data_IF_156666889407
#
_entry.id   IF_156666889407
#
_cell.length_a   1.000
_cell.length_b   1.000
_cell.length_c   1.000
_cell.angle_alpha   90.00
_cell.angle_beta   90.00
_cell.angle_gamma   90.00
#
_symmetry.space_group_name_H-M   'P 1'
#
loop_
_entity.id
_entity.type
_entity.pdbx_description
1 polymer ?
#
# COMPACT_ATOMS: atom_id res chain seq x y z
N UNK A 1 17.07 -27.53 4.52
CA UNK A 1 16.00 -27.24 3.58
C UNK A 1 16.49 -27.23 2.09
N UNK A 2 16.11 -27.24 1.34
CA UNK A 2 16.66 -27.51 -0.37
C UNK A 2 17.06 -26.01 -0.84
N UNK A 3 17.73 -25.66 -1.48
CA UNK A 3 18.09 -24.17 -2.14
C UNK A 3 16.25 -24.23 -2.68
N UNK A 4 15.86 -25.00 -3.32
CA UNK A 4 14.79 -24.33 -4.29
C UNK A 4 13.39 -23.25 -3.06
N UNK A 5 13.32 -24.57 -2.25
CA UNK A 5 12.60 -24.23 -0.96
C UNK A 5 12.89 -22.67 -0.28
N UNK A 6 14.15 -23.00 -0.18
CA UNK A 6 14.73 -21.52 0.48
C UNK A 6 14.37 -20.22 -0.58
N UNK A 7 14.39 -19.88 -1.61
CA UNK A 7 14.42 -19.04 -2.90
C UNK A 7 13.03 -18.99 -2.78
N UNK A 8 11.97 -19.80 -2.97
CA UNK A 8 10.79 -20.11 -3.22
C UNK A 8 10.13 -19.06 -1.73
N UNK A 9 10.69 -19.63 -0.50
CA UNK A 9 9.69 -19.13 0.57
C UNK A 9 10.50 -17.62 0.66
N UNK A 10 11.73 -17.33 0.47
CA UNK A 10 12.06 -15.94 0.17
C UNK A 10 11.36 -15.18 -0.92
N UNK A 11 11.15 -15.64 -1.93
CA UNK A 11 10.29 -15.10 -2.88
C UNK A 11 9.04 -14.68 -2.47
N UNK A 12 8.62 -15.97 -2.35
CA UNK A 12 7.05 -15.79 -1.74
C UNK A 12 6.76 -15.25 -0.68
N UNK A 13 7.65 -14.87 -0.08
CA UNK A 13 7.48 -13.99 1.71
C UNK A 13 7.69 -12.48 1.28
N UNK A 14 8.41 -12.11 0.23
CA UNK A 14 8.67 -11.14 -0.26
C UNK A 14 7.28 -10.27 -1.11
N UNK A 15 6.85 -11.13 -2.04
CA UNK A 15 5.80 -10.90 -2.58
C UNK A 15 4.49 -11.04 -1.87
N UNK A 16 4.35 -11.46 -0.68
CA UNK A 16 3.30 -11.87 0.11
C UNK A 16 2.92 -10.31 0.79
N UNK A 17 4.13 -9.93 0.95
CA UNK A 17 4.56 -8.78 2.12
C UNK A 17 4.28 -7.63 1.26
N UNK A 18 4.61 -7.57 -0.37
CA UNK A 18 4.50 -6.45 -1.10
C UNK A 18 3.09 -6.73 -1.45
N UNK A 19 2.39 -6.95 -1.76
CA UNK A 19 0.93 -7.37 -1.96
C UNK A 19 0.36 -6.67 -0.57
N UNK A 20 0.57 -6.79 0.78
CA UNK A 20 0.14 -6.72 1.89
C UNK A 20 0.20 -5.50 2.35
N UNK A 21 1.38 -4.58 1.73
CA UNK A 21 1.60 -3.29 1.62
C UNK A 21 0.73 -2.84 0.68
N UNK A 22 0.37 -3.14 -0.18
CA UNK A 22 -0.18 -2.61 -1.55
C UNK A 22 -1.87 -2.87 -1.38
N UNK A 23 -2.18 -3.72 -0.62
CA UNK A 23 -4.06 -3.24 -0.48
C UNK A 23 -3.90 -2.66 1.11
N UNK A 24 -3.02 -2.87 2.02
CA UNK A 24 -3.43 -1.51 2.83
C UNK A 24 -2.96 0.07 2.29
N UNK A 25 -2.29 -0.06 1.91
CA UNK A 25 -1.72 1.12 1.21
C UNK A 25 -2.90 1.71 0.36
N UNK A 26 -3.75 0.80 -0.41
CA UNK A 26 -5.11 1.50 -1.28
C UNK A 26 -6.17 1.33 -0.44
N UNK A 27 -6.31 0.42 0.78
CA UNK A 27 -7.20 1.01 1.81
C UNK A 27 -7.09 2.12 2.81
N UNK A 28 -6.03 2.91 3.33
CA UNK A 28 -5.85 3.73 3.43
C UNK A 28 -5.93 4.76 2.52
N UNK A 29 -5.16 4.89 1.68
CA UNK A 29 -5.89 5.90 0.27
C UNK A 29 -6.95 6.29 0.05
N UNK A 30 -8.04 5.20 -0.37
CA UNK A 30 -9.35 5.24 0.21
C UNK A 30 -9.69 6.17 0.75
N UNK A 31 -9.52 5.16 2.18
CA UNK A 31 -10.25 5.72 3.29
C UNK A 31 -9.91 7.88 3.55
N UNK A 32 -8.63 7.86 3.04
CA UNK A 32 -8.24 9.51 3.68
C UNK A 32 -9.17 9.83 2.22
N UNK A 33 -9.10 9.39 0.77
CA UNK A 33 -9.69 10.10 -0.03
C UNK A 33 -11.15 10.33 0.13
N UNK A 34 -11.85 9.06 0.42
CA UNK A 34 -13.07 9.57 0.85
C UNK A 34 -13.43 10.33 2.13
N UNK A 35 -13.10 10.67 3.11
CA UNK A 35 -13.34 11.74 3.64
C UNK A 35 -12.76 13.01 3.73
N UNK A 36 -11.97 13.03 2.85
CA UNK A 36 -11.40 14.48 2.16
C UNK A 36 -12.63 15.32 1.51
N UNK A 37 -13.31 14.11 0.43
CA UNK A 37 -14.32 14.09 -0.19
C UNK A 37 -15.45 14.55 0.31
N UNK A 38 -15.64 14.00 1.79
CA UNK A 38 -16.98 14.29 2.22
C UNK A 38 -16.37 15.96 3.05
N UNK A 39 -15.35 15.76 3.51
CA UNK A 39 -14.52 17.20 3.45
C UNK A 39 -15.38 18.30 3.20
N UNK A 40 -14.66 18.08 1.65
CA UNK A 40 -14.40 19.54 0.74
C UNK A 40 -15.56 19.57 -0.44
N UNK A 41 -16.88 18.36 -0.32
CA UNK A 41 -17.89 18.31 -1.82
C UNK A 41 -19.01 18.17 -1.18
N UNK A 42 -19.14 17.71 0.01
CA UNK A 42 -20.07 17.56 0.90
C UNK A 42 -20.69 18.34 2.01
N UNK A 43 -19.38 18.58 3.31
CA UNK A 43 -19.69 19.06 4.42
C UNK A 43 -19.55 20.65 3.94
N UNK A 44 -18.67 21.24 3.76
CA UNK A 44 -18.00 22.48 3.21
C UNK A 44 -19.51 23.06 2.23
N UNK A 45 -20.33 22.45 1.27
CA UNK A 45 -20.99 22.21 0.79
C UNK A 45 -22.52 22.81 1.17
N UNK A 46 -22.66 22.47 2.63
CA UNK A 46 -23.89 22.65 3.25
C UNK A 46 -23.32 23.86 4.41
N UNK A 47 -22.03 24.01 4.44
CA UNK A 47 -21.67 24.99 5.50
C UNK A 47 -22.13 26.16 4.44
N UNK A 48 -21.52 26.29 3.49
CA UNK A 48 -21.47 27.34 2.29
C UNK A 48 -23.28 27.73 2.24
N UNK A 49 -23.72 26.98 1.82
CA UNK A 49 -25.19 27.08 1.68
C UNK A 49 -25.65 27.70 3.30
N UNK A 50 -25.41 27.54 4.53
CA UNK A 50 -25.57 27.25 5.45
C UNK A 50 -24.98 28.89 6.16
N UNK A 51 -24.04 29.95 4.90
CA UNK A 51 -23.85 31.03 5.09
C UNK A 51 -24.52 32.07 4.49
N UNK A 52 -25.10 31.25 2.98
CA UNK A 52 -25.49 31.80 1.80
C UNK A 52 -26.83 32.51 2.98
N UNK A 53 -28.11 31.55 3.34
CA UNK A 53 -29.10 31.64 3.81
C UNK A 53 -28.89 32.51 5.18
N UNK A 54 -27.74 32.84 6.06
CA UNK A 54 -27.64 33.42 7.33
C UNK A 54 -27.62 34.78 6.37
N UNK A 55 -26.73 35.00 5.51
CA UNK A 55 -26.61 36.60 4.80
C UNK A 55 -27.83 37.19 4.37
N UNK A 56 -28.89 35.66 3.88
CA UNK A 56 -30.42 36.67 3.42
C UNK A 56 -31.22 37.05 4.27
N UNK A 57 -30.83 36.44 5.68
CA UNK A 57 -31.87 36.03 6.84
C UNK A 57 -31.82 37.54 6.95
N UNK A 58 -30.38 37.73 7.33
CA UNK A 58 -29.54 39.29 8.10
C UNK A 58 -29.87 40.25 7.35
N UNK A 59 -29.75 40.34 5.66
CA UNK A 59 -30.20 41.39 4.89
C UNK A 59 -31.96 41.56 5.09
N UNK A 60 -32.16 40.44 4.87
CA UNK A 60 -34.11 40.79 5.56
C UNK A 60 -34.65 41.45 6.28
N UNK A 61 -33.97 41.46 7.59
CA UNK A 61 -33.65 41.86 8.53
C UNK A 61 -34.08 43.20 8.70
N UNK A 62 -32.46 43.94 7.62
CA UNK A 62 -32.44 45.19 7.09
C UNK A 62 -33.38 45.92 6.61
N UNK A 63 -33.62 44.92 5.50
CA UNK A 63 -34.89 45.18 4.12
C UNK A 63 -36.30 45.80 4.41
N UNK A 64 -36.75 45.17 6.24
CA UNK A 64 -38.21 44.86 6.22
C UNK A 64 -37.80 46.35 7.04
N UNK A 65 -36.68 46.59 8.49
CA UNK A 65 -36.55 47.77 9.11
C UNK A 65 -36.88 49.32 7.89
N UNK A 66 -36.06 48.86 6.78
CA UNK A 66 -35.61 50.11 6.07
C UNK A 66 -37.13 50.37 5.66
N UNK A 67 -37.57 49.01 5.17
CA UNK A 67 -39.33 49.32 4.64
C UNK A 67 -40.38 50.26 5.50
N UNK A 68 -40.47 49.83 6.41
CA UNK A 68 -41.05 50.53 7.71
C UNK A 68 -40.90 51.96 7.97
N UNK A 69 -38.82 51.93 7.58
CA UNK A 69 -39.23 53.83 8.21
C UNK A 69 -39.02 54.60 6.53
N UNK A 70 -39.38 54.19 5.44
CA UNK A 70 -39.74 54.79 4.11
C UNK A 70 -40.63 55.98 4.43
N UNK A 71 -40.17 57.26 4.11
CA UNK A 71 -41.21 58.00 3.51
C UNK A 71 -41.35 58.48 2.41
N UNK A 72 -40.39 58.20 1.37
CA UNK A 72 -40.61 58.76 0.09
C UNK A 72 -40.88 57.06 -0.69
N UNK A 73 -42.09 57.58 -1.32
CA UNK A 73 -41.87 56.58 -2.65
C UNK A 73 -40.90 56.18 -3.42
N UNK A 74 -40.11 56.76 -3.86
CA UNK A 74 -39.36 56.99 -4.80
C UNK A 74 -38.02 55.31 -4.27
N UNK A 75 -38.08 54.99 -3.41
CA UNK A 75 -36.99 54.04 -2.81
C UNK A 75 -37.76 52.51 -1.99
N UNK A 76 -39.35 53.10 -1.97
CA UNK A 76 -39.88 51.73 -2.22
C UNK A 76 -39.78 50.29 -3.11
N UNK A 77 -40.24 50.48 -4.53
CA UNK A 77 -39.53 49.79 -5.18
C UNK A 77 -38.56 48.71 -4.96
N UNK A 78 -37.44 49.40 -5.01
CA UNK A 78 -36.23 49.17 -4.66
C UNK A 78 -35.56 48.25 -4.21
N UNK A 79 -36.45 48.68 -2.34
CA UNK A 79 -36.73 47.79 -1.15
C UNK A 79 -37.62 46.29 -1.46
N UNK A 80 -38.64 46.67 -1.70
CA UNK A 80 -39.27 45.82 -2.16
C UNK A 80 -38.29 44.61 -3.01
N UNK A 81 -37.92 44.90 -3.78
CA UNK A 81 -37.24 44.46 -5.05
C UNK A 81 -36.44 43.67 -4.35
N UNK A 82 -35.63 44.11 -3.65
CA UNK A 82 -34.26 44.00 -2.52
C UNK A 82 -35.04 42.62 -1.38
N UNK A 83 -36.06 42.40 -1.20
CA UNK A 83 -37.04 41.74 -0.41
C UNK A 83 -37.46 40.13 -0.79
N UNK A 84 -37.48 40.54 -2.27
CA UNK A 84 -37.97 39.62 -3.29
C UNK A 84 -36.47 39.02 -3.21
N UNK A 85 -35.56 38.99 -3.90
CA UNK A 85 -34.44 39.04 -4.09
C UNK A 85 -33.76 37.93 -3.06
N UNK A 86 -33.82 38.38 -1.64
CA UNK A 86 -32.85 37.69 -0.67
C UNK A 86 -34.29 36.87 -0.42
N UNK A 87 -35.52 36.77 -0.51
CA UNK A 87 -35.74 35.77 -0.08
C UNK A 87 -35.99 34.69 -0.83
N UNK A 88 -35.63 34.97 -2.62
CA UNK A 88 -34.85 34.12 -3.92
C UNK A 88 -34.13 33.01 -3.27
N UNK A 89 -32.92 34.18 -3.05
CA UNK A 89 -31.59 33.52 -2.43
C UNK A 89 -31.40 32.75 -1.34
N UNK A 90 -32.69 33.28 -0.30
CA UNK A 90 -32.86 31.91 0.75
C UNK A 90 -33.70 30.83 0.29
N UNK A 91 -34.52 30.89 -0.64
CA UNK A 91 -35.51 29.73 -1.10
C UNK A 91 -34.23 28.81 -1.76
N UNK A 92 -33.26 29.40 -2.30
CA UNK A 92 -32.38 28.81 -3.20
C UNK A 92 -31.38 27.97 -2.04
N UNK A 93 -30.55 28.79 -1.36
CA UNK A 93 -29.63 28.19 -0.31
C UNK A 93 -30.71 26.72 0.21
N UNK A 94 -31.54 26.87 0.91
CA UNK A 94 -32.50 26.01 1.12
C UNK A 94 -32.74 24.97 0.73
N UNK A 95 -33.44 24.98 -1.03
CA UNK A 95 -33.36 23.89 -1.87
C UNK A 95 -32.40 23.38 -2.02
N UNK A 96 -31.10 23.66 -2.27
CA UNK A 96 -29.94 23.01 -2.33
C UNK A 96 -29.53 22.34 -1.13
N UNK A 97 -29.31 23.08 -0.07
CA UNK A 97 -29.38 22.57 1.17
C UNK A 97 -30.18 21.04 1.34
N UNK A 98 -31.38 20.70 1.00
CA UNK A 98 -32.42 19.71 1.41
C UNK A 98 -31.97 18.89 0.47
N UNK A 99 -31.87 18.69 -1.14
CA UNK A 99 -31.01 17.98 -2.31
C UNK A 99 -29.76 17.53 -1.59
N UNK A 100 -28.56 18.48 -1.23
CA UNK A 100 -27.59 17.16 -0.21
C UNK A 100 -28.32 16.44 0.86
N UNK A 101 -29.24 16.95 2.08
CA UNK A 101 -30.05 16.20 2.70
C UNK A 101 -30.29 14.65 1.96
N UNK A 102 -31.01 14.68 1.13
CA UNK A 102 -32.06 13.52 0.74
C UNK A 102 -31.04 12.70 -0.49
N UNK A 103 -29.67 13.33 -0.26
CA UNK A 103 -28.73 12.33 -1.42
C UNK A 103 -27.57 11.58 -0.82
N UNK A 104 -27.54 12.39 1.18
CA UNK A 104 -26.30 11.91 1.93
C UNK A 104 -27.33 11.82 3.25
N UNK A 105 -27.39 10.79 3.86
CA UNK A 105 -27.68 10.36 5.47
C UNK A 105 -26.95 11.45 5.75
N UNK A 106 -28.05 12.77 6.80
CA UNK A 106 -27.03 13.44 7.69
C UNK A 106 -26.93 12.94 8.87
N UNK A 107 -26.39 13.70 9.72
CA UNK A 107 -25.92 13.05 10.87
C UNK A 107 -27.31 13.57 11.80
N UNK A 108 -27.76 12.88 12.70
CA UNK A 108 -28.66 13.26 13.52
C UNK A 108 -28.94 14.82 14.05
N UNK A 109 -27.65 15.09 14.72
CA UNK A 109 -27.60 16.33 15.23
C UNK A 109 -27.70 17.29 14.19
N UNK A 110 -27.04 17.07 12.84
CA UNK A 110 -27.26 17.80 11.67
C UNK A 110 -28.44 18.13 11.40
N UNK A 111 -29.58 17.05 11.13
CA UNK A 111 -30.89 16.92 10.75
C UNK A 111 -32.01 17.52 12.04
N UNK A 112 -31.37 17.32 13.38
CA UNK A 112 -31.59 18.18 14.34
C UNK A 112 -31.85 19.68 14.28
N UNK A 113 -30.63 20.50 13.76
CA UNK A 113 -30.40 21.85 13.82
C UNK A 113 -30.84 22.34 12.46
N UNK A 114 -31.15 21.37 11.49
CA UNK A 114 -31.88 22.11 10.11
C UNK A 114 -33.44 22.01 10.47
N UNK A 115 -33.77 21.36 11.27
CA UNK A 115 -35.28 21.19 11.20
C UNK A 115 -35.63 22.67 12.40
N UNK A 116 -34.77 22.57 13.18
CA UNK A 116 -34.83 23.91 14.39
C UNK A 116 -35.04 25.14 13.44
N UNK A 117 -33.99 25.32 12.55
CA UNK A 117 -34.12 26.57 11.48
C UNK A 117 -35.27 26.38 10.69
N UNK A 118 -35.90 25.16 10.25
CA UNK A 118 -37.53 25.47 9.22
C UNK A 118 -38.49 25.50 10.33
N UNK A 119 -38.36 25.36 11.55
CA UNK A 119 -39.82 25.51 12.52
C UNK A 119 -39.47 27.00 12.86
N UNK A 120 -38.12 27.89 12.75
CA UNK A 120 -37.98 29.04 13.34
C UNK A 120 -38.85 29.99 12.08
N UNK A 121 -38.39 29.48 10.62
CA UNK A 121 -38.70 30.22 9.34
C UNK A 121 -40.07 30.11 9.46
N UNK A 122 -40.79 28.97 9.75
CA UNK A 122 -41.83 28.63 9.35
C UNK A 122 -42.94 29.69 10.72
N UNK A 123 -42.60 29.65 11.69
CA UNK A 123 -42.86 30.74 12.67
C UNK A 123 -42.93 32.00 12.32
N UNK A 124 -41.50 32.65 11.73
CA UNK A 124 -41.05 33.87 11.26
C UNK A 124 -42.03 34.50 9.68
N UNK A 125 -41.98 33.67 8.63
CA UNK A 125 -42.81 33.98 7.74
C UNK A 125 -43.97 34.76 7.42
N UNK A 126 -45.09 34.25 8.25
CA UNK A 126 -46.49 34.72 8.72
C UNK A 126 -46.12 36.82 9.48
N UNK A 127 -45.39 36.38 10.28
CA UNK A 127 -45.06 38.06 11.15
C UNK A 127 -44.49 38.84 9.23
N UNK A 128 -43.47 38.51 8.58
CA UNK A 128 -43.05 39.06 7.67
C UNK A 128 -44.21 39.41 6.89
N UNK A 129 -45.28 38.66 6.67
CA UNK A 129 -46.56 38.77 6.05
C UNK A 129 -47.20 40.09 6.28
N UNK A 130 -47.40 40.08 7.77
CA UNK A 130 -47.99 41.49 8.60
C UNK A 130 -47.59 42.29 8.53
N UNK A 131 -46.47 42.67 8.51
CA UNK A 131 -45.60 43.91 8.08
C UNK A 131 -45.70 44.27 6.98
N UNK A 132 -45.35 43.49 5.83
CA UNK A 132 -46.31 43.99 4.41
C UNK A 132 -47.49 44.22 4.26
N UNK A 133 -48.25 43.73 4.78
CA UNK A 133 -49.92 44.12 5.15
C UNK A 133 -50.19 45.49 5.49
N UNK A 134 -49.28 45.36 6.89
CA UNK A 134 -49.44 46.61 7.28
C UNK A 134 -48.85 47.30 6.83
N UNK A 135 -47.86 47.73 6.31
CA UNK A 135 -47.44 48.78 5.13
C UNK A 135 -48.14 49.43 3.42
N UNK A 136 -48.63 47.83 3.47
CA UNK A 136 -49.48 48.41 2.19
C UNK A 136 -50.69 49.43 2.88
N UNK A 137 -51.19 48.85 3.22
CA UNK A 137 -52.44 49.19 4.10
C UNK A 137 -52.22 50.96 4.55
N UNK A 138 -51.16 51.24 4.93
CA UNK A 138 -50.73 52.61 4.80
C UNK A 138 -50.41 52.84 7.18
N UNK A 139 -50.69 51.21 7.37
CA UNK A 139 -50.61 51.52 8.71
C UNK A 139 -49.01 51.14 9.03
N UNK A 140 -48.34 52.47 9.61
CA UNK A 140 -46.93 52.30 9.71
C UNK A 140 -46.58 51.75 11.20
N UNK A 141 -47.84 52.41 11.79
CA UNK A 141 -47.73 52.12 13.66
C UNK A 141 -47.71 50.42 13.99
N UNK A 142 -48.54 49.57 12.86
CA UNK A 142 -48.70 48.56 13.39
C UNK A 142 -47.76 47.66 12.54
N UNK A 143 -47.62 48.06 11.21
CA UNK A 143 -46.20 47.39 10.89
C UNK A 143 -44.49 47.56 11.63
N UNK A 144 -44.46 49.17 12.03
CA UNK A 144 -43.42 48.70 13.18
C UNK A 144 -43.18 48.06 14.28
N UNK A 145 -44.79 47.83 14.93
CA UNK A 145 -44.73 47.50 16.06
C UNK A 145 -44.84 46.07 15.94
N UNK A 146 -45.50 45.41 14.47
CA UNK A 146 -45.46 43.75 14.36
C UNK A 146 -43.74 43.37 14.35
N UNK A 147 -42.78 44.74 13.37
CA UNK A 147 -41.78 44.38 13.02
C UNK A 147 -40.77 43.99 14.41
N UNK A 148 -40.55 45.17 15.33
CA UNK A 148 -40.05 45.31 16.44
C UNK A 148 -39.58 44.17 17.43
N UNK A 149 -41.63 44.45 17.86
CA UNK A 149 -41.87 43.16 18.94
C UNK A 149 -41.59 41.47 18.61
N UNK A 150 -42.43 41.62 17.39
CA UNK A 150 -42.55 40.07 16.78
C UNK A 150 -41.29 39.79 15.93
N UNK A 151 -41.17 40.26 14.63
CA UNK A 151 -40.22 40.04 13.79
C UNK A 151 -38.68 39.85 13.94
N UNK A 152 -37.80 41.38 14.44
CA UNK A 152 -36.94 41.37 15.27
C UNK A 152 -36.52 40.46 15.88
N UNK A 153 -37.11 40.24 17.09
CA UNK A 153 -36.40 38.65 17.65
C UNK A 153 -36.74 37.19 17.06
N UNK A 154 -37.54 36.94 16.22
CA UNK A 154 -37.90 36.10 15.63
C UNK A 154 -36.24 35.91 14.59
N UNK A 155 -36.01 37.12 13.79
CA UNK A 155 -34.53 37.06 13.11
C UNK A 155 -33.80 36.74 13.92
N UNK A 156 -33.46 37.22 15.35
CA UNK A 156 -32.44 36.96 16.14
C UNK A 156 -32.52 35.50 16.48
N UNK A 157 -33.48 34.99 16.48
CA UNK A 157 -33.21 33.39 17.15
C UNK A 157 -32.98 32.80 15.75
N UNK A 158 -33.68 33.21 14.39
CA UNK A 158 -33.59 32.27 13.08
C UNK A 158 -32.11 32.35 13.19
N UNK A 159 -30.98 33.48 13.33
CA UNK A 159 -29.74 33.71 13.13
C UNK A 159 -28.97 32.62 13.70
N UNK A 160 -29.16 33.22 15.09
CA UNK A 160 -28.96 32.24 16.58
C UNK A 160 -29.00 30.60 15.80
N UNK A 161 -30.08 30.17 15.51
CA UNK A 161 -30.58 28.54 14.69
C UNK A 161 -29.32 28.49 13.39
N UNK A 162 -29.12 29.17 12.80
CA UNK A 162 -27.96 29.59 12.00
C UNK A 162 -26.86 29.29 12.16
N UNK A 163 -26.32 29.94 12.93
CA UNK A 163 -25.19 29.50 13.95
C UNK A 163 -24.60 28.87 14.01
N UNK A 164 -25.47 28.14 15.10
CA UNK A 164 -25.21 26.75 16.06
C UNK A 164 -25.16 25.42 14.54
N UNK A 165 -25.83 25.54 13.31
CA UNK A 165 -25.64 24.66 12.21
C UNK A 165 -24.17 25.16 11.70
N UNK A 166 -23.40 26.15 11.36
CA UNK A 166 -22.72 26.39 10.76
C UNK A 166 -21.53 26.41 11.86
N UNK A 167 -21.76 26.09 12.88
CA UNK A 167 -20.63 26.06 14.11
C UNK A 167 -20.72 24.43 14.35
N UNK A 168 -21.49 23.65 14.18
CA UNK A 168 -21.34 22.59 14.51
C UNK A 168 -20.70 21.54 12.95
N UNK A 169 -20.90 22.40 12.06
CA UNK A 169 -20.36 22.03 10.53
C UNK A 169 -18.90 21.92 10.60
N UNK A 170 -18.58 23.34 11.12
CA UNK A 170 -16.94 23.30 11.27
C UNK A 170 -16.47 22.50 12.49
N UNK A 171 -17.14 22.27 13.08
CA UNK A 171 -16.52 21.47 14.31
C UNK A 171 -16.53 19.59 13.63
N UNK A 172 -17.00 19.94 12.91
CA UNK A 172 -16.93 18.58 12.76
C UNK A 172 -15.84 18.33 11.39
N UNK A 173 -15.87 19.38 10.55
CA UNK A 173 -14.98 19.41 9.80
C UNK A 173 -13.46 19.38 10.47
N UNK A 174 -13.59 20.26 10.74
CA UNK A 174 -12.02 20.07 11.92
C UNK A 174 -12.04 18.87 12.74
N UNK A 175 -12.57 18.16 13.49
CA UNK A 175 -12.56 16.06 13.68
C UNK A 175 -11.96 15.60 12.70
N UNK A 176 -12.59 15.51 11.29
CA UNK A 176 -12.34 14.78 10.59
C UNK A 176 -11.26 15.31 9.95
N UNK A 177 -10.64 16.54 9.77
CA UNK A 177 -9.45 16.51 8.99
C UNK A 177 -8.34 16.44 9.83
N UNK A 178 -8.50 16.58 11.45
CA UNK A 178 -7.49 15.85 12.24
C UNK A 178 -7.25 15.16 12.31
N UNK A 179 -8.13 14.02 12.46
CA UNK A 179 -8.24 12.67 12.27
C UNK A 179 -7.89 12.07 11.02
N UNK A 180 -7.54 12.68 9.57
CA UNK A 180 -7.64 12.34 8.36
C UNK A 180 -6.47 12.21 8.38
N UNK A 181 -5.46 13.63 9.18
CA UNK A 181 -4.12 13.98 8.70
C UNK A 181 -3.39 13.16 10.33
N UNK A 182 -4.06 12.45 11.03
CA UNK A 182 -3.58 12.10 12.06
C UNK A 182 -3.10 10.14 11.32
N UNK A 183 -4.23 9.97 10.58
CA UNK A 183 -4.35 8.66 10.15
C UNK A 183 -2.71 8.74 8.77
N UNK A 184 -3.03 9.84 8.12
CA UNK A 184 -2.03 9.80 6.77
C UNK A 184 -0.59 9.73 7.96
N UNK A 185 -0.44 10.71 8.43
CA UNK A 185 0.75 10.77 9.09
C UNK A 185 1.11 9.35 9.80
N UNK A 186 0.42 8.53 9.79
CA UNK A 186 0.62 7.36 10.80
C UNK A 186 0.85 6.32 9.90
N UNK A 187 0.27 6.25 8.45
CA UNK A 187 0.23 6.01 7.37
C UNK A 187 1.66 5.29 6.25
N UNK A 188 2.46 6.71 6.56
CA UNK A 188 3.96 7.07 6.35
C UNK A 188 4.64 6.14 7.06
N UNK A 189 4.64 5.97 8.31
CA UNK A 189 5.26 5.47 9.56
C UNK A 189 5.47 4.26 9.25
N UNK A 190 3.83 3.37 9.02
CA UNK A 190 4.09 2.07 8.83
C UNK A 190 4.85 1.66 7.75
N UNK A 191 4.15 2.38 6.35
CA UNK A 191 5.15 2.08 5.21
C UNK A 191 6.41 2.17 5.38
N UNK A 192 7.15 2.53 6.00
CA UNK A 192 8.56 2.56 6.20
C UNK A 192 9.02 1.35 7.01
N UNK A 193 8.01 1.27 8.23
CA UNK A 193 8.45 0.04 9.28
C UNK A 193 8.31 -1.33 7.94
N UNK A 194 7.91 -1.19 7.22
CA UNK A 194 7.00 -2.51 6.63
C UNK A 194 8.23 -2.93 5.36
N UNK A 195 8.92 -1.72 5.14
CA UNK A 195 9.91 -1.51 3.34
C UNK A 195 11.29 -1.57 5.00
N UNK A 196 11.21 -1.17 5.65
CA UNK A 196 12.63 -2.09 6.76
C UNK A 196 12.17 -3.40 6.87
N UNK A 197 11.25 -3.93 7.39
CA UNK A 197 11.19 -5.44 7.68
C UNK A 197 11.13 -6.07 6.23
N UNK A 198 10.82 -5.39 5.64
CA UNK A 198 10.73 -6.00 4.08
C UNK A 198 12.45 -6.55 3.32
N UNK A 199 13.08 -5.34 3.91
CA UNK A 199 14.75 -5.33 3.19
C UNK A 199 15.45 -5.88 4.47
N UNK A 200 15.18 -6.20 5.73
CA UNK A 200 15.89 -6.91 6.51
C UNK A 200 16.42 -8.51 6.43
N UNK A 201 14.49 -9.17 6.22
CA UNK A 201 14.20 -10.18 6.15
C UNK A 201 14.73 -10.60 4.77
N UNK A 202 14.70 -9.61 3.88
CA UNK A 202 15.16 -9.94 2.45
C UNK A 202 16.60 -10.13 2.27
N UNK A 203 17.38 -9.22 3.21
CA UNK A 203 18.78 -8.98 2.99
C UNK A 203 19.32 -10.42 3.97
N UNK A 204 18.50 -11.17 4.84
CA UNK A 204 18.80 -12.07 5.57
C UNK A 204 19.10 -13.40 4.67
N UNK A 205 17.68 -14.31 4.20
CA UNK A 205 17.65 -14.64 3.57
C UNK A 205 18.51 -14.95 2.03
N UNK A 206 18.93 -13.50 1.88
CA UNK A 206 20.21 -13.90 0.16
C UNK A 206 21.08 -13.48 0.88
N UNK A 207 21.78 -13.20 1.97
CA UNK A 207 23.08 -13.72 2.34
C UNK A 207 23.21 -15.03 2.84
N UNK A 208 22.24 -15.55 4.06
CA UNK A 208 22.31 -16.60 4.57
C UNK A 208 22.61 -18.07 2.77
N UNK A 209 21.83 -17.92 2.02
CA UNK A 209 21.36 -18.71 0.84
C UNK A 209 22.87 -18.48 0.01
N UNK A 210 23.44 -16.97 -0.65
CA UNK A 210 24.66 -16.34 -1.11
C UNK A 210 25.85 -17.49 -0.46
N UNK A 211 25.88 -17.05 0.95
CA UNK A 211 27.39 -17.63 1.36
C UNK A 211 27.01 -19.23 1.36
N UNK A 212 25.82 -19.56 1.33
CA UNK A 212 25.86 -21.02 1.52
C UNK A 212 26.23 -21.87 -0.03
N UNK A 213 25.78 -21.13 -1.13
CA UNK A 213 26.20 -21.21 -2.48
C UNK A 213 27.73 -21.40 -2.72
N UNK A 214 27.68 -20.23 -2.24
CA UNK A 214 29.71 -19.50 -2.39
C UNK A 214 30.85 -20.88 -1.48
N UNK A 215 30.29 -20.65 -0.58
CA UNK A 215 30.99 -21.64 0.16
C UNK A 215 30.92 -23.60 -0.20
N UNK A 216 29.95 -23.59 -1.15
CA UNK A 216 29.88 -25.45 -1.04
C UNK A 216 30.32 -25.21 -2.35
N UNK A 217 30.42 -24.21 -3.71
CA UNK A 217 30.68 -24.69 -4.75
C UNK A 217 32.35 -24.38 -4.71
N UNK A 218 32.73 -23.30 -3.51
CA UNK A 218 34.33 -23.23 -3.81
C UNK A 218 34.55 -24.52 -3.03
N UNK A 219 34.36 -25.25 -2.20
CA UNK A 219 34.47 -26.97 -1.58
C UNK A 219 34.56 -27.95 -3.02
N UNK A 220 33.74 -27.93 -3.80
CA UNK A 220 33.62 -28.15 -4.79
C UNK A 220 34.90 -28.15 -6.13
N UNK A 221 34.98 -26.64 -6.09
CA UNK A 221 35.94 -26.32 -6.77
C UNK A 221 37.71 -26.99 -6.38
N UNK A 222 38.04 -26.80 -5.09
CA UNK A 222 38.81 -27.06 -4.52
C UNK A 222 39.62 -28.58 -4.22
N UNK A 223 38.03 -29.11 -4.15
CA UNK A 223 38.48 -30.99 -4.12
C UNK A 223 38.50 -31.35 -5.94
N UNK A 224 38.23 -30.45 -6.86
CA UNK A 224 38.10 -31.26 -8.45
C UNK A 224 39.80 -30.66 -8.52
N UNK A 225 40.26 -29.48 -8.14
CA UNK A 225 41.62 -28.87 -8.29
C UNK A 225 42.25 -30.12 -7.69
N UNK A 226 42.57 -30.30 -6.64
CA UNK A 226 43.14 -31.31 -5.87
C UNK A 226 43.18 -32.93 -6.99
N UNK A 227 41.88 -33.04 -7.14
CA UNK A 227 42.17 -34.96 -8.20
C UNK A 227 42.69 -34.46 -9.65
N UNK A 228 42.69 -33.30 -10.22
CA UNK A 228 43.50 -32.71 -11.35
C UNK A 228 44.57 -32.88 -11.23
N UNK A 229 45.37 -32.82 -9.69
CA UNK A 229 46.25 -32.56 -9.80
C UNK A 229 46.91 -34.21 -9.19
N UNK A 230 46.26 -35.25 -8.95
CA UNK A 230 46.12 -36.65 -8.93
C UNK A 230 45.74 -37.24 -7.69
N UNK A 231 45.93 -36.29 -6.71
CA UNK A 231 44.68 -36.37 -5.87
C UNK A 231 43.69 -37.60 -5.47
N UNK A 232 43.32 -39.08 -6.00
CA UNK A 232 42.21 -39.41 -5.99
C UNK A 232 41.57 -39.84 -4.62
N UNK A 233 42.19 -39.17 -3.60
CA UNK A 233 41.58 -39.87 -2.21
C UNK A 233 40.48 -38.79 -1.97
N UNK A 234 40.66 -37.46 -2.41
CA UNK A 234 39.97 -36.18 -1.80
C UNK A 234 38.35 -36.89 -1.68
N UNK A 235 37.66 -36.41 -0.90
CA UNK A 235 36.14 -36.84 -1.05
C UNK A 235 35.25 -35.35 -0.38
N UNK A 236 34.04 -34.99 -0.72
CA UNK A 236 33.54 -33.61 -0.41
C UNK A 236 32.17 -34.41 0.49
N UNK A 237 32.79 -33.66 1.88
CA UNK A 237 31.77 -34.21 3.03
C UNK A 237 30.67 -32.66 3.04
N UNK A 238 29.47 -33.03 2.95
CA UNK A 238 28.80 -31.90 2.79
C UNK A 238 27.34 -32.40 3.91
N UNK A 239 26.98 -31.44 4.73
CA UNK A 239 26.18 -31.98 5.82
C UNK A 239 24.42 -31.49 5.63
N UNK A 240 24.37 -30.96 4.44
CA UNK A 240 23.05 -30.71 4.40
C UNK A 240 22.58 -31.61 2.90
N UNK A 241 21.00 -32.04 3.04
CA UNK A 241 20.09 -32.91 2.15
C UNK A 241 19.77 -31.76 1.76
N UNK A 242 20.49 -30.71 0.51
CA UNK A 242 20.05 -30.01 -0.66
C UNK A 242 20.68 -30.16 -1.60
N UNK A 243 20.49 -29.39 -2.90
CA UNK A 243 20.88 -30.04 -4.37
C UNK A 243 22.25 -29.76 -4.39
N UNK A 244 22.92 -29.79 -3.55
CA UNK A 244 24.36 -29.34 -3.71
C UNK A 244 25.07 -30.45 -2.93
N UNK A 245 24.37 -31.53 -1.97
CA UNK A 245 24.96 -32.55 -1.80
C UNK A 245 24.49 -33.71 -2.96
N UNK A 246 23.70 -33.42 -3.64
CA UNK A 246 23.62 -34.71 -4.71
C UNK A 246 24.66 -34.03 -5.66
N UNK A 247 25.57 -32.67 -5.69
CA UNK A 247 26.24 -32.67 -6.71
C UNK A 247 28.20 -33.23 -5.63
N UNK A 248 27.52 -33.18 -4.31
CA UNK A 248 28.82 -33.97 -3.85
C UNK A 248 29.03 -35.51 -3.97
N UNK A 249 27.96 -35.84 -4.09
CA UNK A 249 27.76 -37.06 -3.89
C UNK A 249 28.31 -37.54 -5.54
N UNK A 250 27.47 -36.71 -6.14
CA UNK A 250 28.23 -37.55 -7.96
C UNK A 250 30.09 -37.26 -8.24
N UNK A 251 30.23 -35.99 -7.37
CA UNK A 251 31.78 -35.67 -7.58
C UNK A 251 32.51 -37.20 -6.80
N UNK A 252 32.18 -37.44 -5.49
CA UNK A 252 32.80 -38.54 -5.03
C UNK A 252 32.54 -40.14 -5.65
N UNK A 253 31.50 -40.28 -5.99
CA UNK A 253 31.39 -41.57 -6.91
C UNK A 253 32.24 -41.14 -8.04
N UNK A 254 32.32 -39.80 -8.71
CA UNK A 254 33.15 -39.89 -9.79
C UNK A 254 34.67 -40.36 -9.09
N UNK A 255 35.01 -39.92 -8.36
CA UNK A 255 36.52 -39.94 -7.89
C UNK A 255 37.06 -41.57 -7.40
N UNK A 256 36.04 -42.49 -6.80
CA UNK A 256 35.79 -43.85 -6.89
C UNK A 256 35.77 -44.53 -7.89
N UNK A 257 35.27 -44.15 -8.70
CA UNK A 257 35.85 -44.74 -10.34
C UNK A 257 37.07 -44.47 -10.55
N UNK A 258 37.45 -43.34 -11.02
CA UNK A 258 38.42 -42.80 -11.30
C UNK A 258 40.10 -43.62 -10.32
N UNK A 259 39.48 -43.79 -8.96
CA UNK A 259 40.67 -44.88 -8.46
C UNK A 259 40.92 -46.45 -8.35
N UNK A 260 39.41 -46.40 -9.24
CA UNK A 260 39.27 -47.96 -9.36
C UNK A 260 40.12 -48.29 -10.77
N UNK A 261 39.39 -47.27 -11.60
CA UNK A 261 40.46 -47.51 -12.77
C UNK A 261 41.70 -47.22 -12.87
N UNK A 262 42.41 -46.66 -11.59
CA UNK A 262 43.91 -46.67 -11.95
C UNK A 262 44.30 -47.43 -10.83
N UNK A 263 43.65 -48.34 -9.96
CA UNK A 263 44.02 -49.54 -9.34
C UNK A 263 44.00 -51.06 -10.48
N UNK A 264 43.00 -50.61 -11.44
CA UNK A 264 42.70 -51.91 -12.58
C UNK A 264 44.49 -51.67 -13.81
N UNK A 265 44.80 -50.08 -13.88
CA UNK A 265 45.44 -49.89 -14.84
C UNK A 265 46.84 -50.56 -14.31
N UNK A 266 47.15 -50.27 -12.93
CA UNK A 266 47.65 -50.72 -12.15
C UNK A 266 48.67 -51.97 -12.06
N UNK A 267 47.32 -53.22 -12.04
CA UNK A 267 47.49 -54.48 -11.83
C UNK A 267 47.13 -54.56 -13.08
N UNK A 268 47.14 -54.24 -14.25
CA UNK A 268 47.71 -54.18 -15.57
C UNK A 268 48.60 -54.38 -16.09
N UNK A 269 49.30 -53.32 -15.86
CA UNK A 269 50.72 -52.53 -15.82
C UNK A 269 51.75 -54.00 -15.04
N UNK A 270 51.47 -54.66 -13.81
CA UNK A 270 52.00 -55.87 -12.99
C UNK A 270 51.71 -56.67 -13.63
N UNK A 271 50.97 -57.14 -13.99
CA UNK A 271 50.81 -58.54 -15.02
C UNK A 271 51.61 -58.39 -16.33
N UNK A 272 51.54 -57.26 -17.07
CA UNK A 272 52.25 -56.86 -18.15
C UNK A 272 53.87 -57.33 -17.80
N UNK A 273 54.31 -56.57 -16.95
CA UNK A 273 55.54 -56.56 -16.44
C UNK A 273 55.82 -58.02 -16.54
N UNK A 274 55.23 -58.82 -15.57
CA UNK A 274 55.46 -59.81 -14.95
C UNK A 274 55.80 -61.04 -16.46
N UNK A 275 54.51 -60.74 -17.17
CA UNK A 275 54.77 -61.28 -18.29
C UNK A 275 55.76 -61.20 -19.64
N UNK A 276 56.33 -59.62 -19.25
CA UNK A 276 57.43 -59.77 -19.78
C UNK A 276 58.86 -60.47 -19.46
N UNK A 277 58.82 -60.19 -18.11
CA UNK A 277 59.77 -60.70 -17.40
C UNK A 277 60.13 -62.36 -17.56
N UNK A 278 58.80 -63.16 -17.66
CA UNK A 278 58.69 -64.50 -18.33
C UNK A 278 59.20 -64.83 -19.79
N UNK A 279 58.56 -63.63 -21.01
CA UNK A 279 59.11 -63.86 -22.13
C UNK A 279 60.48 -63.52 -22.28
N UNK A 280 60.89 -62.76 -21.44
CA UNK A 280 63.09 -62.70 -21.35
C UNK A 280 63.19 -63.85 -21.24
N UNK A 281 63.42 -64.05 -19.69
CA UNK A 281 63.41 -65.53 -19.54
C UNK A 281 63.24 -66.85 -20.14
N UNK A 282 61.96 -66.97 -20.95
CA UNK A 282 62.02 -67.49 -22.19
C UNK A 282 62.86 -67.47 -23.34
N UNK A 283 63.28 -66.27 -23.58
CA UNK A 283 64.01 -66.16 -24.29
C UNK A 283 65.19 -65.91 -24.62
N UNK A 284 65.81 -65.87 -23.25
CA UNK A 284 67.12 -66.12 -22.60
C UNK A 284 67.35 -68.11 -22.91
N UNK A 285 66.30 -68.83 -22.54
CA UNK A 285 66.30 -70.08 -22.44
C UNK A 285 66.59 -70.80 -24.31
N UNK A 286 65.89 -70.17 -24.85
CA UNK A 286 65.47 -70.23 -26.02
C UNK A 286 67.35 -70.16 -26.90
N UNK A 287 67.91 -69.00 -26.28
CA UNK A 287 69.19 -68.62 -27.05
C UNK A 287 70.19 -69.54 -26.16
N UNK A 288 70.32 -70.11 -25.07
CA UNK A 288 71.06 -71.04 -24.68
C UNK A 288 70.90 -72.49 -25.42
N UNK A 289 69.12 -73.05 -25.64
CA UNK A 289 69.28 -74.10 -26.22
C UNK A 289 69.60 -73.70 -27.78
N UNK A 290 69.52 -72.57 -28.50
CA UNK A 290 69.95 -72.49 -29.54
C UNK A 290 71.95 -72.59 -29.81
N UNK A 291 72.44 -72.40 -28.55
CA UNK A 291 73.98 -72.33 -28.58
C UNK A 291 74.59 -73.84 -28.39
N UNK A 292 73.60 -74.46 -27.28
CA UNK A 292 73.46 -75.80 -27.14
C UNK A 292 73.38 -76.66 -28.59
N UNK A 293 72.61 -76.59 -29.38
CA UNK A 293 72.27 -76.97 -30.72
C UNK A 293 73.48 -76.38 -31.84
N UNK A 294 73.56 -75.20 -31.63
CA UNK A 294 74.85 -74.79 -32.52
C UNK A 294 76.06 -75.80 -32.06
N UNK A 295 76.52 -75.77 -30.50
CA UNK A 295 77.49 -76.73 -30.39
C UNK A 295 77.72 -77.86 -30.32
N UNK A 296 76.35 -79.12 -30.79
CA UNK A 296 75.97 -79.89 -31.17
C UNK A 296 76.27 -80.14 -32.38
N UNK A 297 75.46 -79.11 -33.19
CA UNK A 297 76.07 -79.17 -35.08
C UNK A 297 77.27 -79.22 -35.28
N UNK A 298 78.23 -78.39 -34.20
CA UNK A 298 79.26 -78.08 -34.30
C UNK A 298 80.27 -79.04 -34.11
N UNK A 299 79.97 -80.34 -33.11
CA UNK A 299 80.21 -81.50 -32.91
C UNK A 299 80.42 -82.83 -34.31
N UNK A 300 79.24 -82.48 -34.62
CA UNK A 300 78.94 -83.21 -36.28
C UNK A 300 79.73 -82.97 -37.51
N UNK A 301 80.90 -81.58 -37.37
CA UNK A 301 81.10 -80.69 -38.23
C UNK A 301 82.79 -81.05 -38.38
N UNK A 302 83.26 -82.16 -37.62
CA UNK A 302 84.64 -82.81 -37.71
C UNK A 302 84.78 -84.22 -38.43
#
# INVERSE_FOLDING_TARGET
MRIRTKLLCGFGLLMGLMVAVAVMADWKVRFINTTLTEITDINAVKQRQAINFRGSVHDRAIAFRDLVLLEEQGELQRTLTQIDQLTLMYEEAARELDGIFASSAGHPDELQLLDAIKAIERRTLPMLARVSAAYDAGDLISATEVLVHEASPAFTQWLAAINRFIDWQELKSQVETTETRSVAAGFTRLMLIFCAIGLLVGGVLAWTTIRGIIQAVGRINAAGARMADGDLTVRIEHDSEDELAHIATSFNHMAERFQTMVRQLAEATGQLALAAEQTAAASEELTDLVERLQGLVGQFRT
#
